data_IF_847303229022
#
_entry.id   IF_847303229022
#
_cell.length_a   1.000
_cell.length_b   1.000
_cell.length_c   1.000
_cell.angle_alpha   90.00
_cell.angle_beta   90.00
_cell.angle_gamma   90.00
#
_symmetry.space_group_name_H-M   'P 1'
#
loop_
_entity.id
_entity.type
_entity.pdbx_description
1 polymer ?
#
# COMPACT_ATOMS: atom_id res chain seq x y z
N UNK A 1 -48.24 -37.48 33.27
CA UNK A 1 -48.05 -36.08 32.33
C UNK A 1 -46.27 -36.38 32.13
N UNK A 2 -45.92 -36.97 31.47
CA UNK A 2 -44.18 -37.34 31.04
C UNK A 2 -43.88 -37.61 29.64
N UNK A 3 -44.69 -38.45 29.27
CA UNK A 3 -44.42 -38.96 27.83
C UNK A 3 -44.83 -37.65 26.36
N UNK A 4 -45.64 -35.97 26.76
CA UNK A 4 -45.99 -35.23 25.87
C UNK A 4 -44.80 -34.60 25.67
N UNK A 5 -43.87 -34.19 26.80
CA UNK A 5 -42.84 -33.09 26.43
C UNK A 5 -41.48 -33.88 25.81
N UNK A 6 -41.07 -35.07 25.57
CA UNK A 6 -40.20 -35.55 24.86
C UNK A 6 -40.46 -35.51 23.32
N UNK A 7 -42.01 -35.49 22.84
CA UNK A 7 -41.98 -35.63 21.34
C UNK A 7 -42.13 -34.03 20.64
N UNK A 8 -42.08 -33.13 21.75
CA UNK A 8 -41.80 -31.04 21.09
C UNK A 8 -40.44 -31.27 21.11
N UNK A 9 -39.15 -32.12 21.23
CA UNK A 9 -38.30 -31.33 21.41
C UNK A 9 -37.44 -32.28 19.68
N UNK A 10 -37.77 -33.27 19.80
CA UNK A 10 -37.17 -33.55 18.25
C UNK A 10 -37.46 -33.16 16.86
N UNK A 11 -38.75 -32.51 16.86
CA UNK A 11 -39.51 -32.01 15.68
C UNK A 11 -38.82 -30.40 15.64
N UNK A 12 -37.93 -29.95 16.51
CA UNK A 12 -37.38 -28.45 15.97
C UNK A 12 -36.01 -28.41 15.44
N UNK A 13 -35.34 -29.59 15.44
CA UNK A 13 -33.63 -30.21 14.83
C UNK A 13 -34.00 -29.98 13.18
N UNK A 14 -34.86 -30.26 12.93
CA UNK A 14 -34.66 -31.20 11.42
C UNK A 14 -35.39 -30.12 10.54
N UNK A 15 -34.97 -28.73 10.32
CA UNK A 15 -35.01 -27.48 9.50
C UNK A 15 -33.82 -26.43 9.42
N UNK A 16 -32.26 -27.14 9.64
CA UNK A 16 -31.05 -26.83 9.91
C UNK A 16 -30.31 -27.54 8.19
N UNK A 17 -30.66 -27.92 7.63
CA UNK A 17 -29.81 -28.50 6.67
C UNK A 17 -30.56 -28.66 5.58
N UNK A 18 -30.15 -27.19 4.83
CA UNK A 18 -30.56 -26.81 3.55
C UNK A 18 -30.30 -25.29 2.82
N UNK A 19 -29.11 -24.96 3.58
CA UNK A 19 -28.34 -23.81 2.74
C UNK A 19 -27.10 -23.59 2.17
N UNK A 20 -26.44 -25.20 2.02
CA UNK A 20 -24.70 -25.14 1.47
C UNK A 20 -24.54 -25.15 0.56
N UNK A 21 -25.89 -26.28 0.02
CA UNK A 21 -25.75 -26.82 -1.73
C UNK A 21 -26.26 -25.66 -1.93
N UNK A 22 -25.38 -24.48 -2.35
CA UNK A 22 -24.66 -23.68 -3.44
C UNK A 22 -23.96 -24.56 -4.53
N UNK A 23 -24.80 -24.92 -5.76
CA UNK A 23 -24.08 -25.70 -6.92
C UNK A 23 -22.78 -24.51 -7.70
N UNK A 24 -21.92 -25.28 -7.61
CA UNK A 24 -20.45 -24.53 -8.39
C UNK A 24 -20.91 -24.33 -10.10
N UNK A 25 -22.22 -23.62 -10.22
CA UNK A 25 -22.62 -23.10 -11.02
C UNK A 25 -21.71 -22.23 -11.70
N UNK A 26 -20.71 -22.61 -12.93
CA UNK A 26 -18.96 -21.66 -12.91
C UNK A 26 -19.82 -20.76 -13.98
N UNK A 27 -20.62 -19.75 -12.76
CA UNK A 27 -20.54 -18.42 -13.00
C UNK A 27 -19.04 -18.13 -13.38
N UNK A 28 -18.46 -17.10 -14.20
CA UNK A 28 -17.03 -16.41 -14.37
C UNK A 28 -17.79 -15.38 -13.56
N UNK A 29 -17.64 -15.64 -12.20
CA UNK A 29 -18.02 -14.30 -11.26
C UNK A 29 -17.92 -13.23 -11.27
N UNK A 30 -18.62 -12.03 -11.35
CA UNK A 30 -19.28 -11.37 -11.61
C UNK A 30 -18.11 -10.52 -10.23
N UNK A 31 -16.71 -9.66 -10.57
CA UNK A 31 -16.54 -9.48 -9.44
C UNK A 31 -17.26 -8.94 -8.62
N UNK A 32 -17.39 -8.87 -7.18
CA UNK A 32 -18.44 -8.16 -6.49
C UNK A 32 -17.88 -6.58 -6.12
N UNK A 33 -18.65 -5.73 -6.79
CA UNK A 33 -18.25 -4.44 -6.92
C UNK A 33 -18.62 -3.77 -5.35
N UNK A 34 -17.55 -2.90 -4.92
CA UNK A 34 -18.12 -1.92 -3.80
C UNK A 34 -19.67 -1.18 -3.96
N UNK A 35 -20.30 -1.72 -3.56
CA UNK A 35 -21.66 -0.73 -3.37
C UNK A 35 -21.73 0.58 -3.35
N UNK A 36 -20.53 0.79 -2.76
CA UNK A 36 -20.53 3.23 -2.21
C UNK A 36 -19.83 3.07 -3.25
N UNK A 37 -18.96 2.15 -4.10
CA UNK A 37 -18.07 2.83 -4.68
C UNK A 37 -18.70 4.71 -5.85
N UNK A 38 -18.53 5.39 -5.44
CA UNK A 38 -18.92 6.90 -6.00
C UNK A 38 -18.51 7.41 -7.85
N UNK A 39 -17.47 6.40 -7.81
CA UNK A 39 -16.45 6.84 -9.32
C UNK A 39 -17.52 6.33 -10.21
N UNK A 40 -17.41 6.13 -11.71
CA UNK A 40 -17.93 5.31 -12.83
C UNK A 40 -17.13 3.82 -12.71
N UNK A 41 -18.91 3.27 -12.83
CA UNK A 41 -18.61 1.70 -13.10
C UNK A 41 -17.36 1.01 -13.45
N UNK A 42 -16.60 1.68 -14.60
CA UNK A 42 -15.58 0.77 -15.31
C UNK A 42 -14.87 0.74 -13.87
N UNK A 43 -14.47 2.36 -13.40
CA UNK A 43 -12.94 2.31 -12.13
C UNK A 43 -13.53 1.61 -10.97
N UNK A 44 -14.86 1.46 -11.36
CA UNK A 44 -14.89 0.32 -9.20
C UNK A 44 -15.14 -1.17 -9.57
N UNK A 45 -14.98 -1.54 -11.30
CA UNK A 45 -15.11 -2.53 -11.81
C UNK A 45 -13.16 -2.88 -11.46
N UNK A 46 -12.47 -1.99 -12.38
CA UNK A 46 -11.04 -2.11 -11.98
C UNK A 46 -10.76 -2.32 -9.95
N UNK A 47 -10.99 -1.51 -9.86
CA UNK A 47 -10.29 -1.34 -8.80
C UNK A 47 -10.89 -2.88 -7.81
N UNK A 48 -12.19 -3.15 -8.18
CA UNK A 48 -12.09 -4.27 -7.40
C UNK A 48 -11.73 -5.81 -7.90
N UNK A 49 -11.06 -5.88 -9.48
CA UNK A 49 -10.13 -6.55 -9.86
C UNK A 49 -8.63 -6.58 -9.24
N UNK A 50 -8.14 -5.64 -9.25
CA UNK A 50 -6.99 -4.74 -8.61
C UNK A 50 -7.19 -5.90 -7.51
N UNK A 51 -8.11 -5.68 -6.02
CA UNK A 51 -8.16 -5.95 -5.53
C UNK A 51 -8.14 -7.30 -4.87
N UNK A 52 -9.38 -8.20 -5.75
CA UNK A 52 -8.82 -9.53 -6.28
C UNK A 52 -7.32 -10.14 -6.43
N UNK A 53 -7.18 -9.40 -7.19
CA UNK A 53 -5.29 -9.76 -7.49
C UNK A 53 -4.49 -9.67 -6.43
N UNK A 54 -5.24 -8.59 -5.53
CA UNK A 54 -3.91 -8.59 -4.42
C UNK A 54 -3.78 -10.02 -3.50
N UNK A 55 -5.88 -9.94 -3.40
CA UNK A 55 -6.67 -11.11 -2.27
C UNK A 55 -5.42 -12.57 -2.88
N UNK A 56 -5.58 -12.92 -4.28
CA UNK A 56 -5.07 -13.78 -5.04
C UNK A 56 -3.33 -13.90 -4.64
N UNK A 57 -2.55 -13.24 -4.59
CA UNK A 57 -1.36 -13.17 -4.88
C UNK A 57 -1.08 -13.13 -3.41
N UNK A 58 -1.95 -12.83 -2.24
CA UNK A 58 -1.83 -12.75 -0.64
C UNK A 58 -2.24 -14.61 -0.35
N UNK A 59 -2.68 -15.04 -0.73
CA UNK A 59 -3.32 -16.03 -0.49
C UNK A 59 -2.07 -17.52 -1.31
N UNK A 60 -1.79 -16.96 -2.07
CA UNK A 60 -0.27 -17.86 -2.88
C UNK A 60 0.67 -17.59 -1.89
N UNK A 61 0.83 -16.42 -1.17
CA UNK A 61 2.20 -16.06 -0.96
C UNK A 61 2.00 -15.19 0.74
N UNK A 62 1.40 -16.01 1.43
CA UNK A 62 0.78 -15.82 2.92
C UNK A 62 1.84 -14.51 3.63
N UNK A 63 3.33 -15.36 3.44
CA UNK A 63 4.73 -14.90 4.22
C UNK A 63 4.70 -13.41 3.68
N UNK A 64 5.08 -13.43 2.24
CA UNK A 64 5.22 -12.39 1.59
C UNK A 64 3.90 -10.93 2.03
N UNK A 65 2.78 -11.39 2.25
CA UNK A 65 2.13 -10.45 2.11
C UNK A 65 2.10 -10.00 3.99
N UNK A 66 2.30 -11.07 4.99
CA UNK A 66 2.63 -10.55 6.12
C UNK A 66 3.40 -9.54 6.41
N UNK A 67 5.03 -10.16 5.74
CA UNK A 67 5.84 -9.30 5.37
C UNK A 67 6.10 -7.80 5.11
N UNK A 68 5.28 -7.39 4.12
CA UNK A 68 4.34 -6.37 3.58
C UNK A 68 3.92 -5.63 4.80
N UNK A 69 2.63 -6.12 5.49
CA UNK A 69 2.51 -6.08 6.49
C UNK A 69 2.70 -5.48 7.59
N UNK A 70 3.47 -5.90 7.79
CA UNK A 70 4.84 -5.68 8.92
C UNK A 70 5.74 -4.20 8.43
N UNK A 71 5.91 -4.45 7.32
CA UNK A 71 6.84 -3.32 7.00
C UNK A 71 6.44 -1.52 6.85
N UNK A 72 4.56 -2.14 6.53
CA UNK A 72 3.78 -1.11 6.05
C UNK A 72 3.30 -0.48 7.91
N UNK A 73 3.71 -1.26 8.57
CA UNK A 73 3.54 -1.49 10.36
C UNK A 73 4.29 -0.09 10.60
N UNK A 74 6.02 -0.78 10.87
CA UNK A 74 6.67 -0.46 10.94
C UNK A 74 7.11 0.50 10.57
N UNK A 75 7.18 1.02 9.05
CA UNK A 75 6.88 2.45 8.43
C UNK A 75 6.26 3.85 8.87
N UNK A 76 4.65 2.90 9.57
CA UNK A 76 4.14 4.11 9.91
C UNK A 76 4.11 4.11 11.22
N UNK A 77 4.69 3.42 12.33
CA UNK A 77 5.31 4.07 13.43
C UNK A 77 6.87 4.57 13.50
N UNK A 78 7.31 4.42 12.61
CA UNK A 78 8.69 5.10 12.35
C UNK A 78 8.29 6.82 12.02
N UNK A 79 7.32 7.01 11.14
CA UNK A 79 6.88 7.91 11.33
C UNK A 79 6.33 9.06 12.47
N UNK A 80 5.31 8.08 12.91
CA UNK A 80 4.57 8.16 14.38
C UNK A 80 5.65 9.22 15.43
N UNK A 81 6.82 8.50 15.42
CA UNK A 81 7.98 8.58 16.49
C UNK A 81 8.78 9.98 15.70
N UNK A 82 9.01 9.91 14.64
CA UNK A 82 9.74 11.61 13.91
C UNK A 82 9.18 12.36 14.07
N UNK A 83 7.44 12.53 13.76
CA UNK A 83 6.48 13.44 14.18
C UNK A 83 6.43 13.86 15.50
N UNK A 84 6.51 12.88 16.80
CA UNK A 84 6.45 13.36 17.89
C UNK A 84 7.78 13.68 17.88
N UNK A 85 8.90 13.42 17.65
CA UNK A 85 10.53 14.05 17.96
C UNK A 85 10.28 15.63 17.56
N UNK A 86 9.46 15.47 16.18
CA UNK A 86 9.95 16.89 15.37
C UNK A 86 8.46 17.15 15.18
N UNK A 87 7.59 17.78 16.21
CA UNK A 87 6.37 18.19 15.59
C UNK A 87 6.27 19.47 14.51
N UNK A 88 7.37 20.47 14.56
CA UNK A 88 6.91 21.54 14.02
C UNK A 88 7.24 21.20 12.62
N UNK A 89 8.38 20.24 12.33
CA UNK A 89 8.67 19.61 10.89
C UNK A 89 7.63 19.30 10.38
N UNK A 90 6.93 18.15 10.82
CA UNK A 90 5.91 17.29 10.99
C UNK A 90 4.78 18.48 9.97
N UNK A 91 4.45 19.61 11.05
CA UNK A 91 3.38 20.70 10.69
C UNK A 91 3.70 21.15 9.89
N UNK A 92 5.44 21.87 8.80
CA UNK A 92 5.41 22.31 7.97
C UNK A 92 5.58 21.49 6.57
N UNK A 93 5.64 19.80 6.64
CA UNK A 93 5.32 19.43 6.05
C UNK A 93 3.96 19.25 5.56
N UNK A 94 3.18 18.96 6.38
CA UNK A 94 1.90 19.34 6.28
C UNK A 94 1.08 20.16 5.46
N UNK A 95 1.15 21.84 6.05
CA UNK A 95 0.98 22.83 5.34
C UNK A 95 1.39 23.09 4.11
N UNK A 96 3.03 22.22 3.68
CA UNK A 96 3.34 22.82 2.45
C UNK A 96 2.66 21.87 0.96
N UNK A 97 2.17 20.39 1.72
CA UNK A 97 1.63 19.79 0.90
C UNK A 97 -0.26 20.17 0.67
N UNK A 98 -0.59 20.70 2.25
CA UNK A 98 -1.86 21.20 2.00
C UNK A 98 -2.33 22.23 1.15
N UNK A 99 -1.40 23.35 1.40
CA UNK A 99 -0.71 24.52 0.09
C UNK A 99 -0.70 23.91 -1.40
N UNK A 100 -0.07 22.92 -1.90
CA UNK A 100 0.08 22.65 -2.67
C UNK A 100 -1.57 21.62 -3.09
N UNK A 101 -2.02 21.32 -2.46
CA UNK A 101 -3.16 20.79 -2.68
C UNK A 101 -4.48 21.75 -3.07
N UNK A 102 -4.44 22.45 -2.84
CA UNK A 102 -5.03 23.43 -2.79
C UNK A 102 -4.38 24.44 -3.78
N UNK A 103 -3.42 24.79 -4.37
CA UNK A 103 -2.92 25.27 -5.67
C UNK A 103 -3.31 24.45 -6.88
N UNK A 104 -3.05 23.29 -6.76
CA UNK A 104 -3.41 22.10 -7.86
C UNK A 104 -5.43 22.25 -8.37
N UNK A 105 -5.86 22.41 -6.95
CA UNK A 105 -7.41 22.82 -7.06
C UNK A 105 -8.06 23.62 -7.56
N UNK A 106 -7.14 24.52 -7.54
CA UNK A 106 -7.23 26.33 -8.07
C UNK A 106 -7.08 26.01 -9.47
N UNK A 107 -5.68 25.09 -9.66
CA UNK A 107 -5.26 25.23 -11.49
C UNK A 107 -5.31 23.72 -11.91
N UNK A 108 -5.95 23.49 -12.26
CA UNK A 108 -5.55 22.07 -12.59
C UNK A 108 -4.88 21.20 -13.60
N UNK A 109 -5.46 22.62 -14.32
CA UNK A 109 -4.01 21.81 -15.94
C UNK A 109 -2.57 22.38 -15.34
N UNK A 110 -2.02 23.42 -14.57
CA UNK A 110 -0.88 23.76 -14.34
C UNK A 110 -0.09 22.51 -13.12
N UNK A 111 -1.42 21.86 -12.47
CA UNK A 111 -1.10 20.79 -11.11
C UNK A 111 -0.07 20.19 -11.47
N UNK A 112 0.62 19.67 -12.26
CA UNK A 112 1.16 18.84 -12.83
C UNK A 112 2.69 19.20 -12.58
N UNK A 113 2.79 20.26 -13.39
CA UNK A 113 3.87 21.47 -13.63
C UNK A 113 3.82 21.76 -11.99
N UNK A 114 3.28 22.26 -11.23
CA UNK A 114 3.44 22.44 -10.09
C UNK A 114 4.02 21.86 -9.21
N UNK A 115 2.97 20.01 -8.92
CA UNK A 115 3.80 18.86 -8.42
C UNK A 115 5.29 18.67 -8.53
N UNK A 116 5.69 18.90 -9.89
CA UNK A 116 7.27 18.84 -10.31
C UNK A 116 8.13 19.97 -10.11
N UNK A 117 7.87 21.24 -9.81
CA UNK A 117 8.58 21.99 -9.31
C UNK A 117 8.59 21.72 -7.42
N UNK A 118 7.74 21.49 -7.01
CA UNK A 118 7.86 21.25 -5.53
C UNK A 118 8.60 20.25 -5.43
N UNK A 119 8.62 19.04 -5.96
CA UNK A 119 9.27 17.69 -5.75
C UNK A 119 10.64 18.19 -6.29
N UNK A 120 10.87 19.25 -6.97
CA UNK A 120 12.36 19.70 -7.29
C UNK A 120 12.87 19.95 -6.44
N UNK A 121 12.03 21.49 -5.69
CA UNK A 121 12.38 22.23 -4.81
C UNK A 121 12.72 21.53 -3.03
N UNK A 122 12.00 20.35 -3.08
CA UNK A 122 12.07 19.31 -1.86
C UNK A 122 13.17 18.21 -2.45
N UNK A 123 13.73 18.26 -3.42
CA UNK A 123 15.12 17.55 -3.63
C UNK A 123 16.52 18.89 -3.37
N UNK A 124 16.11 19.40 -3.57
CA UNK A 124 17.50 20.32 -3.71
C UNK A 124 17.16 20.58 -1.94
N UNK A 125 16.07 20.89 -1.13
CA UNK A 125 16.32 21.19 0.30
C UNK A 125 17.15 19.70 0.61
N UNK A 126 16.81 18.70 0.13
CA UNK A 126 17.47 17.28 0.83
C UNK A 126 18.85 17.51 0.65
N UNK A 127 19.05 17.69 -0.69
CA UNK A 127 20.73 17.76 -0.67
C UNK A 127 21.65 18.69 -0.35
N UNK A 128 20.99 20.16 -0.13
CA UNK A 128 21.72 20.55 0.88
C UNK A 128 21.51 20.38 2.25
N UNK A 129 20.75 19.62 3.05
CA UNK A 129 20.78 19.13 4.29
C UNK A 129 21.98 18.73 3.95
N UNK A 130 21.86 17.00 3.06
CA UNK A 130 22.90 16.29 3.14
C UNK A 130 24.34 17.03 2.54
N UNK A 131 24.33 17.74 2.09
CA UNK A 131 26.45 18.63 1.48
C UNK A 131 26.64 19.32 3.07
N UNK A 132 25.39 19.83 3.85
CA UNK A 132 25.87 20.65 5.28
C UNK A 132 26.09 19.08 5.90
N UNK A 133 25.30 17.90 5.97
CA UNK A 133 25.66 16.91 7.10
C UNK A 133 26.91 16.47 6.56
N UNK A 134 27.54 16.25 5.64
CA UNK A 134 28.84 16.16 4.56
C UNK A 134 29.95 17.00 5.35
N UNK A 135 29.48 18.08 5.30
CA UNK A 135 30.48 19.06 5.79
C UNK A 135 30.80 18.78 7.32
N UNK A 136 29.84 18.59 8.13
CA UNK A 136 30.03 18.31 9.22
C UNK A 136 30.32 17.17 10.11
N UNK A 137 30.45 15.87 9.16
CA UNK A 137 30.52 14.93 9.52
C UNK A 137 31.00 13.55 8.24
N UNK A 138 32.54 14.30 7.54
CA UNK A 138 33.10 13.87 6.54
C UNK A 138 33.39 12.37 6.72
N UNK A 139 33.78 11.93 7.67
CA UNK A 139 34.47 10.21 7.71
C UNK A 139 33.13 10.08 7.45
N UNK A 140 32.29 10.25 8.45
CA UNK A 140 30.85 9.29 8.25
C UNK A 140 29.99 9.36 6.72
N UNK A 141 30.36 10.60 6.11
CA UNK A 141 29.52 10.88 4.95
C UNK A 141 30.62 10.27 3.80
N UNK A 142 31.73 9.89 3.71
CA UNK A 142 32.29 9.03 2.92
C UNK A 142 32.46 7.50 3.07
N UNK A 143 32.20 7.07 4.51
CA UNK A 143 31.71 5.65 4.83
C UNK A 143 30.32 5.52 4.04
N UNK A 144 29.32 6.32 4.44
CA UNK A 144 27.55 6.20 3.66
C UNK A 144 28.22 6.10 2.43
N UNK A 145 28.71 7.03 1.76
CA UNK A 145 28.64 6.80 0.39
C UNK A 145 29.56 5.63 -0.38
N UNK A 146 30.52 5.00 -0.08
CA UNK A 146 30.37 4.13 -0.39
C UNK A 146 29.82 2.57 0.23
N UNK A 147 29.55 2.51 1.28
CA UNK A 147 28.15 1.67 1.56
C UNK A 147 27.31 2.13 0.02
N UNK A 148 26.66 2.77 -0.18
CA UNK A 148 25.43 3.06 -0.67
C UNK A 148 25.87 2.78 -2.35
N UNK A 149 27.29 3.37 -2.87
CA UNK A 149 27.70 2.88 -4.03
C UNK A 149 27.35 1.09 -4.10
N UNK A 150 27.89 0.11 -3.22
CA UNK A 150 28.19 -0.94 -3.05
C UNK A 150 26.51 -1.75 -3.63
N UNK A 151 25.80 -0.80 -2.60
CA UNK A 151 24.31 -1.33 -2.66
C UNK A 151 23.53 -0.61 -3.70
N UNK A 152 24.14 0.05 -4.36
CA UNK A 152 23.67 0.53 -5.72
C UNK A 152 23.88 -0.47 -6.65
N UNK A 153 25.37 -1.17 -6.39
CA UNK A 153 25.69 -2.07 -7.55
C UNK A 153 25.25 -2.89 -7.50
N UNK A 154 25.13 -3.58 -6.24
CA UNK A 154 24.16 -5.09 -5.85
C UNK A 154 22.47 -4.98 -6.28
N UNK A 155 22.26 -4.01 -6.33
CA UNK A 155 20.88 -3.78 -7.11
C UNK A 155 20.70 -3.76 -8.25
N UNK A 156 21.60 -3.44 -8.92
CA UNK A 156 21.52 -2.85 -10.45
C UNK A 156 22.25 -4.95 -10.67
N UNK A 157 23.04 -5.12 -10.16
CA UNK A 157 22.59 -6.91 -10.56
C UNK A 157 21.77 -7.40 -9.83
N UNK A 158 21.49 -7.52 -9.19
CA UNK A 158 19.87 -7.93 -8.85
C UNK A 158 19.09 -7.92 -10.22
N UNK A 159 19.18 -6.64 -10.27
CA UNK A 159 18.07 -6.18 -11.80
C UNK A 159 18.61 -6.96 -12.93
N UNK A 160 19.79 -7.03 -13.21
CA UNK A 160 20.17 -7.43 -14.62
C UNK A 160 19.70 -9.13 -14.21
N UNK A 161 19.70 -9.87 -13.01
CA UNK A 161 19.54 -11.30 -12.68
C UNK A 161 18.05 -11.31 -13.03
N UNK A 162 16.68 -10.46 -12.33
CA UNK A 162 15.97 -10.39 -12.88
C UNK A 162 15.74 -10.35 -14.29
N UNK A 163 16.31 -9.71 -14.93
CA UNK A 163 15.78 -9.74 -16.23
C UNK A 163 16.44 -10.11 -17.35
N UNK A 164 17.20 -10.89 -17.01
CA UNK A 164 17.74 -12.28 -17.53
C UNK A 164 16.72 -13.69 -17.36
N UNK A 165 16.66 -13.77 -15.76
CA UNK A 165 15.49 -14.91 -15.67
C UNK A 165 14.01 -14.70 -15.89
N UNK A 166 13.76 -13.13 -16.58
CA UNK A 166 12.41 -12.96 -16.80
C UNK A 166 12.13 -11.89 -17.93
N UNK A 167 12.70 -12.36 -19.39
CA UNK A 167 13.13 -11.40 -20.74
C UNK A 167 11.72 -11.11 -21.17
N UNK A 168 11.08 -11.61 -20.71
CA UNK A 168 9.24 -11.45 -21.28
C UNK A 168 8.40 -10.71 -19.77
N UNK A 169 9.26 -10.27 -19.09
CA UNK A 169 8.63 -9.32 -17.91
C UNK A 169 8.79 -7.84 -18.18
N UNK A 170 7.92 -7.11 -18.69
CA UNK A 170 7.73 -5.57 -18.77
C UNK A 170 8.48 -4.75 -18.42
#
# INVERSE_FOLDING_TARGET
>A
MEILKTLLLVTLMGWMVSAWAGDPATSIGAVPIDPNCLESREVCEKRALEQQARIRRCAEKPQLCEQQRNEKREKREQRQKFCAENPEVCKQQREEREALEAQCKAQPEQCAELKKQFHRKKAEEKKQAFDQWCTHSPQACEQWKAESEKIREQCAEMQRQLRQKFPDMP
#
